data_IF_729785924834
#
_entry.id   IF_729785924834
#
_cell.length_a   1.000
_cell.length_b   1.000
_cell.length_c   1.000
_cell.angle_alpha   90.00
_cell.angle_beta   90.00
_cell.angle_gamma   90.00
#
_symmetry.space_group_name_H-M   'P 1'
#
loop_
_entity.id
_entity.type
_entity.pdbx_description
1 polymer ?
#
# COMPACT_ATOMS: atom_id res chain seq x y z
N UNK A 1 -36.71 -6.58 -4.80
CA UNK A 1 -35.60 -7.24 -4.84
C UNK A 1 -34.26 -6.46 -5.41
N UNK A 2 -33.01 -6.61 -4.18
CA UNK A 2 -32.22 -5.74 -4.01
C UNK A 2 -30.83 -6.88 -4.23
N UNK A 3 -30.70 -6.10 -5.55
CA UNK A 3 -28.83 -6.72 -5.81
C UNK A 3 -27.99 -6.39 -4.89
N UNK A 4 -27.39 -7.19 -3.93
CA UNK A 4 -26.00 -6.86 -2.73
C UNK A 4 -25.02 -7.04 -3.87
N UNK A 5 -24.16 -5.69 -3.68
CA UNK A 5 -22.83 -5.58 -4.63
C UNK A 5 -21.65 -6.53 -3.64
N UNK A 6 -21.71 -7.54 -3.97
CA UNK A 6 -20.83 -8.14 -3.11
C UNK A 6 -19.04 -7.76 -3.22
N UNK A 7 -18.59 -6.97 -2.41
CA UNK A 7 -16.99 -6.87 -2.40
C UNK A 7 -16.33 -8.02 -2.59
N UNK A 8 -15.02 -7.88 -2.54
CA UNK A 8 -13.88 -8.94 -3.92
C UNK A 8 -13.25 -9.63 -2.51
N UNK A 9 -14.25 -10.73 -2.19
CA UNK A 9 -13.72 -11.79 -1.10
C UNK A 9 -13.43 -13.00 -2.03
N UNK A 10 -12.23 -12.79 -2.47
CA UNK A 10 -11.09 -13.82 -3.36
C UNK A 10 -10.55 -15.02 -2.38
N UNK A 11 -11.56 -16.25 -2.93
CA UNK A 11 -11.06 -17.28 -2.56
C UNK A 11 -11.28 -18.25 -3.21
N UNK A 12 -9.37 -18.97 -4.12
CA UNK A 12 -9.69 -19.63 -5.04
C UNK A 12 -9.72 -19.39 -6.62
N UNK A 13 -9.04 -19.70 -7.16
CA UNK A 13 -9.02 -20.90 -8.01
C UNK A 13 -7.20 -21.09 -8.74
N UNK A 14 -6.96 -22.73 -8.91
CA UNK A 14 -5.23 -22.61 -9.42
C UNK A 14 -6.00 -24.19 -10.20
N UNK A 15 -4.91 -24.62 -10.96
CA UNK A 15 -4.20 -24.39 -11.56
C UNK A 15 -4.43 -23.53 -13.11
N UNK A 16 -4.18 -24.47 -14.17
CA UNK A 16 -3.05 -25.19 -14.68
C UNK A 16 -2.54 -25.35 -16.15
N UNK A 17 -1.23 -25.79 -16.25
CA UNK A 17 -0.78 -25.49 -17.34
C UNK A 17 -0.45 -26.25 -18.31
N UNK A 18 -0.61 -26.07 -19.89
CA UNK A 18 0.17 -27.23 -20.92
C UNK A 18 0.83 -26.09 -21.46
N UNK A 19 2.17 -27.02 -22.66
CA UNK A 19 3.30 -25.94 -23.10
C UNK A 19 3.49 -26.26 -24.63
N UNK A 20 3.70 -25.30 -25.39
CA UNK A 20 4.24 -25.18 -26.84
C UNK A 20 5.55 -24.32 -26.85
N UNK A 21 6.29 -25.17 -27.21
CA UNK A 21 7.52 -24.40 -27.57
C UNK A 21 7.98 -23.34 -29.12
N UNK A 22 8.42 -22.65 -29.51
CA UNK A 22 9.35 -22.11 -30.58
C UNK A 22 10.46 -20.94 -30.15
N UNK A 23 11.36 -20.45 -31.21
CA UNK A 23 12.65 -19.79 -31.27
C UNK A 23 12.40 -18.79 -32.55
N UNK A 24 12.85 -17.77 -31.95
CA UNK A 24 13.03 -16.27 -32.72
C UNK A 24 14.22 -15.40 -31.74
N UNK A 25 15.59 -15.06 -32.01
CA UNK A 25 16.38 -14.03 -31.80
C UNK A 25 16.60 -12.63 -32.04
N UNK A 26 16.46 -11.70 -31.58
CA UNK A 26 16.35 -10.34 -31.90
C UNK A 26 16.98 -9.42 -30.73
N UNK A 27 17.93 -9.12 -30.90
CA UNK A 27 18.75 -8.11 -29.74
C UNK A 27 17.70 -7.31 -28.45
N UNK A 28 17.37 -7.45 -27.73
CA UNK A 28 16.62 -6.52 -26.48
C UNK A 28 17.32 -6.68 -25.48
N UNK A 29 18.26 -6.02 -25.26
CA UNK A 29 19.07 -5.21 -23.89
C UNK A 29 18.22 -3.96 -23.46
N UNK A 30 17.28 -3.53 -24.13
CA UNK A 30 16.28 -2.51 -23.23
C UNK A 30 15.00 -3.12 -23.37
N UNK A 31 14.20 -3.56 -23.81
CA UNK A 31 12.86 -3.88 -23.94
C UNK A 31 12.53 -5.33 -23.13
N UNK A 32 13.66 -6.38 -23.01
CA UNK A 32 13.08 -7.48 -22.04
C UNK A 32 13.03 -7.24 -20.71
N UNK A 33 13.46 -6.22 -19.85
CA UNK A 33 12.93 -6.15 -18.33
C UNK A 33 11.64 -5.59 -18.60
N UNK A 34 11.11 -4.99 -19.42
CA UNK A 34 9.36 -4.73 -19.37
C UNK A 34 8.86 -5.56 -19.81
N UNK A 35 9.43 -6.68 -19.94
CA UNK A 35 8.30 -8.16 -20.99
C UNK A 35 8.35 -9.55 -20.57
N UNK A 36 9.02 -10.15 -19.33
CA UNK A 36 8.86 -11.13 -18.34
C UNK A 36 7.75 -11.18 -17.38
N UNK A 37 7.11 -9.95 -17.05
CA UNK A 37 5.47 -9.61 -16.51
C UNK A 37 4.26 -9.79 -17.52
N UNK A 38 3.62 -10.63 -17.84
CA UNK A 38 2.36 -9.67 -18.53
C UNK A 38 1.47 -8.70 -17.56
N UNK A 39 1.83 -7.82 -17.60
CA UNK A 39 1.67 -6.66 -17.18
C UNK A 39 0.44 -6.52 -15.56
N UNK A 40 0.39 -7.02 -14.58
CA UNK A 40 -0.70 -7.03 -13.78
C UNK A 40 -1.46 -5.51 -13.86
N UNK A 41 -0.77 -4.01 -13.66
CA UNK A 41 -1.49 -3.35 -14.09
C UNK A 41 -2.40 -2.95 -15.30
N UNK A 42 -1.74 -3.87 -16.51
CA UNK A 42 -2.63 -3.75 -17.67
C UNK A 42 -3.54 -4.85 -17.78
N UNK A 43 -3.47 -5.99 -17.02
CA UNK A 43 -4.81 -6.86 -17.11
C UNK A 43 -5.92 -6.50 -16.44
N UNK A 44 -5.56 -5.75 -14.74
CA UNK A 44 -6.83 -5.52 -13.88
C UNK A 44 -7.02 -3.96 -14.05
N UNK A 45 -6.38 -3.22 -15.15
CA UNK A 45 -6.32 -1.59 -14.88
C UNK A 45 -7.53 -0.68 -15.15
N UNK A 46 -8.68 -1.64 -16.15
CA UNK A 46 -10.09 -0.88 -15.34
C UNK A 46 -10.84 -1.48 -14.09
N UNK A 47 -10.65 -2.34 -13.33
CA UNK A 47 -10.95 -2.33 -12.31
C UNK A 47 -10.07 -1.12 -11.09
N UNK A 48 -8.60 -1.37 -11.20
CA UNK A 48 -8.18 -0.46 -10.45
C UNK A 48 -8.28 1.17 -10.66
N UNK A 49 -8.76 1.20 -11.66
CA UNK A 49 -9.28 3.04 -12.25
C UNK A 49 -10.71 2.52 -11.69
N UNK A 50 -11.62 1.97 -11.52
CA UNK A 50 -12.74 1.72 -10.91
C UNK A 50 -12.52 2.13 -9.47
N UNK A 51 -11.70 1.37 -8.78
CA UNK A 51 -11.60 1.23 -7.57
C UNK A 51 -11.20 2.52 -6.98
N UNK A 52 -10.03 3.05 -7.83
CA UNK A 52 -9.59 4.60 -7.61
C UNK A 52 -11.03 5.84 -7.82
N UNK A 53 -11.92 5.82 -8.57
CA UNK A 53 -13.12 6.37 -8.72
C UNK A 53 -14.00 6.31 -7.68
N UNK A 54 -13.85 5.40 -7.08
CA UNK A 54 -15.15 5.37 -5.74
C UNK A 54 -14.41 6.12 -4.56
N UNK A 55 -13.06 6.00 -4.54
CA UNK A 55 -12.35 6.74 -3.83
C UNK A 55 -12.41 7.96 -3.87
N UNK A 56 -12.42 8.42 -5.25
CA UNK A 56 -12.29 9.53 -6.12
C UNK A 56 -14.06 10.37 -5.27
N UNK A 57 -14.61 9.76 -5.22
CA UNK A 57 -16.06 9.97 -5.38
C UNK A 57 -16.23 10.80 -3.43
N UNK A 58 -15.51 10.05 -2.38
CA UNK A 58 -15.05 10.32 -1.22
C UNK A 58 -14.32 11.79 -0.80
N UNK A 59 -13.17 11.51 -1.83
CA UNK A 59 -12.32 12.81 -1.92
C UNK A 59 -12.71 13.97 -2.15
N UNK A 60 -14.01 13.73 -3.31
CA UNK A 60 -14.23 14.79 -3.68
C UNK A 60 -15.47 15.77 -2.73
N UNK A 61 -16.32 14.86 -1.53
CA UNK A 61 -17.08 15.47 -0.56
C UNK A 61 -16.05 15.70 0.36
N UNK A 62 -14.62 15.09 0.73
CA UNK A 62 -14.21 15.96 1.86
C UNK A 62 -13.07 17.28 0.84
N UNK A 63 -12.86 17.09 -0.07
CA UNK A 63 -12.23 18.32 -0.43
C UNK A 63 -12.93 19.62 -0.71
N UNK A 64 -14.77 19.28 -0.89
CA UNK A 64 -15.79 20.18 -1.20
C UNK A 64 -15.97 20.81 0.43
N UNK A 65 -15.32 20.46 1.66
CA UNK A 65 -15.22 21.04 2.89
C UNK A 65 -13.91 21.85 3.50
N UNK A 66 -13.66 21.61 2.55
CA UNK A 66 -11.96 22.46 2.47
C UNK A 66 -11.43 23.39 1.72
N UNK A 67 -12.31 22.79 0.22
CA UNK A 67 -11.80 24.36 -0.75
C UNK A 67 -13.02 24.48 -1.42
N UNK A 68 -13.03 25.42 -2.39
CA UNK A 68 -14.51 25.90 -3.09
C UNK A 68 -15.18 24.71 -3.75
N UNK A 69 -16.04 24.50 -4.27
CA UNK A 69 -16.33 23.22 -5.06
C UNK A 69 -15.82 23.02 -6.27
N UNK A 70 -15.88 24.23 -7.66
CA UNK A 70 -15.41 23.94 -8.15
C UNK A 70 -13.69 23.72 -8.31
N UNK A 71 -12.46 23.91 -7.16
CA UNK A 71 -11.17 23.77 -6.74
C UNK A 71 -11.21 22.20 -6.44
N UNK A 72 -12.36 21.39 -5.97
CA UNK A 72 -12.73 20.37 -5.60
C UNK A 72 -12.69 19.73 -6.58
N UNK A 73 -13.45 19.88 -7.85
CA UNK A 73 -13.90 19.44 -9.07
C UNK A 73 -12.55 19.01 -9.94
N UNK A 74 -11.51 20.01 -9.56
CA UNK A 74 -10.40 20.35 -10.50
C UNK A 74 -9.73 19.26 -10.21
N UNK A 75 -9.25 19.24 -8.75
CA UNK A 75 -8.53 18.45 -7.99
C UNK A 75 -8.73 16.66 -8.45
N UNK A 76 -10.24 16.78 -7.98
CA UNK A 76 -10.21 14.82 -8.50
C UNK A 76 -10.26 14.31 -9.86
N UNK A 77 -11.17 15.61 -10.69
CA UNK A 77 -10.98 15.23 -12.23
C UNK A 77 -9.31 15.15 -12.60
N UNK A 78 -8.39 16.36 -12.34
CA UNK A 78 -6.67 15.81 -12.47
C UNK A 78 -6.14 14.55 -12.00
N UNK A 79 -6.52 14.27 -10.57
CA UNK A 79 -6.48 13.01 -10.02
C UNK A 79 -6.54 11.27 -10.36
N UNK A 80 -7.92 11.73 -11.21
CA UNK A 80 -8.66 10.42 -12.36
C UNK A 80 -7.28 10.25 -13.66
N UNK A 81 -7.08 11.88 -13.97
CA UNK A 81 -6.49 11.71 -15.31
C UNK A 81 -4.77 10.91 -14.48
N UNK A 82 -4.42 11.28 -13.64
CA UNK A 82 -3.10 10.90 -13.55
C UNK A 82 -3.12 9.81 -12.93
N UNK A 83 -3.93 8.77 -12.25
CA UNK A 83 -3.81 7.85 -11.75
C UNK A 83 -4.28 7.08 -12.98
N UNK A 84 -4.99 7.24 -13.98
CA UNK A 84 -5.05 6.29 -15.35
C UNK A 84 -3.50 6.40 -16.51
N UNK A 85 -2.87 7.48 -15.90
CA UNK A 85 -1.40 7.18 -16.44
C UNK A 85 -0.51 6.53 -15.82
N UNK A 86 -0.58 6.75 -14.01
CA UNK A 86 0.57 6.23 -13.17
C UNK A 86 0.04 4.55 -13.02
N UNK A 87 -1.01 4.15 -13.17
CA UNK A 87 -0.92 2.76 -12.78
C UNK A 87 -0.14 1.98 -13.99
N UNK A 88 -0.15 2.20 -15.37
CA UNK A 88 0.38 1.09 -16.19
C UNK A 88 1.61 1.54 -15.84
N UNK A 89 2.21 2.33 -15.29
CA UNK A 89 3.71 2.40 -15.59
C UNK A 89 4.21 1.80 -13.63
N UNK A 90 3.39 1.47 -12.93
CA UNK A 90 3.53 1.16 -11.26
C UNK A 90 4.78 -0.19 -12.07
N UNK A 91 6.18 -0.32 -11.09
CA UNK A 91 7.07 -1.41 -11.05
C UNK A 91 6.26 -2.63 -11.05
N UNK A 92 6.90 -3.75 -11.42
CA UNK A 92 6.43 -5.52 -10.71
C UNK A 92 6.91 -5.59 -9.86
N UNK A 93 5.68 -6.05 -8.84
CA UNK A 93 6.22 -6.43 -7.15
C UNK A 93 5.44 -7.66 -7.58
N UNK A 94 5.24 -8.63 -8.21
CA UNK A 94 4.67 -9.68 -8.02
C UNK A 94 3.04 -10.03 -8.94
N UNK A 95 2.48 -8.88 -8.09
CA UNK A 95 0.97 -8.78 -8.78
C UNK A 95 0.03 -9.84 -8.22
N UNK A 96 -0.63 -10.79 -8.59
CA UNK A 96 -1.57 -11.68 -8.11
C UNK A 96 -0.86 -12.89 -7.13
N UNK A 97 0.55 -12.88 -6.83
CA UNK A 97 1.72 -13.76 -6.31
C UNK A 97 2.37 -13.21 -4.85
N UNK A 98 2.07 -11.69 -4.88
CA UNK A 98 2.34 -10.88 -3.79
C UNK A 98 1.07 -10.06 -3.21
N UNK A 99 0.46 -10.59 -2.09
CA UNK A 99 -0.52 -9.82 -1.20
C UNK A 99 -0.43 -7.98 -1.18
N UNK A 100 0.95 -7.57 -0.82
CA UNK A 100 1.50 -6.29 -0.47
C UNK A 100 1.28 -5.61 -1.77
N UNK A 101 1.05 -6.26 -3.14
CA UNK A 101 0.89 -5.40 -4.64
C UNK A 101 -0.25 -4.25 -4.37
N UNK A 102 -1.65 -4.27 -3.45
CA UNK A 102 -2.74 -3.81 -3.05
C UNK A 102 -1.59 -2.63 -2.62
N UNK A 103 -1.13 -2.44 -1.90
CA UNK A 103 0.17 -0.73 -1.30
C UNK A 103 0.75 -0.21 -2.12
N UNK A 104 0.98 -0.78 -3.08
CA UNK A 104 1.81 0.04 -3.99
C UNK A 104 0.55 0.87 -5.22
N UNK A 105 -0.44 -0.08 -5.06
CA UNK A 105 -1.90 0.63 -5.93
C UNK A 105 -2.32 2.38 -5.33
N UNK A 106 -2.39 1.80 -3.51
CA UNK A 106 -2.43 2.88 -2.78
C UNK A 106 -1.80 3.80 -2.76
N UNK A 107 -0.56 3.54 -2.86
CA UNK A 107 0.70 4.61 -2.93
C UNK A 107 0.64 5.42 -4.40
N UNK A 108 0.05 4.70 -5.37
CA UNK A 108 -0.12 5.22 -6.10
C UNK A 108 -1.02 6.66 -6.21
N UNK A 109 -2.40 6.21 -5.86
CA UNK A 109 -3.71 7.39 -5.11
C UNK A 109 -2.82 8.62 -4.37
N UNK A 110 -1.83 8.63 -3.10
CA UNK A 110 -1.42 9.56 -3.18
C UNK A 110 -0.87 10.65 -3.85
N UNK A 111 0.15 9.70 -5.32
CA UNK A 111 0.98 10.43 -5.80
C UNK A 111 -0.35 11.38 -6.72
N UNK A 112 -1.21 10.37 -7.15
CA UNK A 112 -2.50 10.79 -8.38
C UNK A 112 -2.93 12.61 -7.24
N UNK A 113 -3.23 12.20 -6.02
CA UNK A 113 -3.52 13.46 -5.56
C UNK A 113 -3.22 14.39 -4.93
N UNK A 114 -1.20 14.18 -5.05
CA UNK A 114 -0.47 14.91 -4.57
C UNK A 114 0.11 16.51 -5.62
N UNK A 115 -0.29 16.20 -7.09
CA UNK A 115 0.69 17.27 -7.86
C UNK A 115 -0.88 18.45 -7.85
N UNK A 116 -2.23 17.71 -8.07
CA UNK A 116 -3.26 18.47 -8.27
C UNK A 116 -3.70 19.55 -6.94
N UNK A 117 -3.21 18.51 -5.97
CA UNK A 117 -3.42 19.63 -4.49
C UNK A 117 -2.46 20.24 -4.28
N UNK A 118 -1.06 20.33 -4.75
CA UNK A 118 0.26 21.04 -4.43
C UNK A 118 -0.14 21.99 -5.43
N UNK A 119 -0.87 22.11 -6.66
CA UNK A 119 -1.31 23.45 -7.25
C UNK A 119 -2.05 24.83 -6.82
N UNK A 120 -2.77 24.01 -5.39
CA UNK A 120 -3.61 24.65 -4.67
C UNK A 120 -3.17 25.27 -3.11
N UNK A 121 -1.36 25.13 -3.24
CA UNK A 121 -0.61 25.16 -2.05
C UNK A 121 -1.28 24.13 -0.80
N UNK A 122 -1.43 22.79 -0.81
CA UNK A 122 -2.17 21.83 -0.01
C UNK A 122 -0.56 20.71 -0.34
N UNK A 123 -0.29 20.07 0.74
CA UNK A 123 0.94 19.37 0.83
C UNK A 123 0.91 17.66 1.18
N UNK A 124 1.65 17.46 1.23
CA UNK A 124 1.91 15.69 1.85
C UNK A 124 0.64 15.62 2.56
N UNK A 125 1.20 16.32 3.76
CA UNK A 125 0.08 15.98 4.57
C UNK A 125 -1.40 15.94 4.74
N UNK A 126 -1.83 17.40 3.51
CA UNK A 126 -2.88 17.27 3.66
C UNK A 126 -3.75 15.92 2.37
N UNK A 127 -2.66 15.64 1.56
CA UNK A 127 -3.03 13.91 0.78
C UNK A 127 -3.55 12.84 1.98
N UNK A 128 -2.41 12.93 2.66
CA UNK A 128 -2.47 11.64 3.53
C UNK A 128 -3.67 12.06 4.72
N UNK A 129 -3.80 12.90 4.75
CA UNK A 129 -5.20 13.15 6.32
C UNK A 129 -6.06 13.10 5.65
N UNK A 130 -6.63 13.46 4.50
CA UNK A 130 -7.60 12.54 3.33
C UNK A 130 -7.79 11.57 3.12
N UNK A 131 -7.10 10.81 2.76
CA UNK A 131 -6.66 9.20 2.87
C UNK A 131 -7.42 8.44 4.29
N UNK A 132 -6.09 8.73 4.94
CA UNK A 132 -6.47 8.33 6.51
C UNK A 132 -7.61 8.42 6.73
N UNK A 133 -8.29 9.78 6.42
CA UNK A 133 -9.90 10.09 6.77
C UNK A 133 -10.73 9.38 6.19
N UNK A 134 -10.72 9.00 4.92
CA UNK A 134 -11.44 8.11 4.19
C UNK A 134 -11.50 6.75 4.19
N UNK A 135 -10.10 6.37 4.73
CA UNK A 135 -9.86 4.87 5.04
C UNK A 135 -10.52 4.72 6.50
N UNK A 136 -10.29 5.35 7.38
CA UNK A 136 -10.85 5.61 8.50
C UNK A 136 -12.34 5.19 8.75
N UNK A 137 -13.22 6.61 7.87
CA UNK A 137 -14.40 5.67 7.34
C UNK A 137 -15.03 4.59 6.42
N UNK A 138 -14.09 4.02 5.96
CA UNK A 138 -14.22 2.46 5.37
C UNK A 138 -13.83 1.71 6.32
N UNK A 139 -13.04 1.73 6.72
CA UNK A 139 -12.73 0.54 8.48
C UNK A 139 -14.08 0.60 9.36
N UNK A 140 -14.36 2.07 9.95
CA UNK A 140 -15.58 1.59 10.83
C UNK A 140 -16.92 1.09 10.21
N UNK A 141 -17.32 1.49 8.42
CA UNK A 141 -18.36 0.65 7.98
C UNK A 141 -18.04 -1.01 7.48
N UNK A 142 -17.25 -1.28 7.78
CA UNK A 142 -16.52 -2.87 8.27
C UNK A 142 -17.20 -3.58 9.04
N UNK A 143 -18.12 -4.70 8.86
CA UNK A 143 -18.72 -5.04 10.15
C UNK A 143 -18.02 -5.76 10.67
N UNK A 144 -17.86 -5.40 12.41
CA UNK A 144 -17.46 -5.52 13.48
C UNK A 144 -16.54 -7.14 13.64
N UNK A 145 -17.65 -8.24 13.18
CA UNK A 145 -18.09 -9.39 12.93
C UNK A 145 -16.62 -10.04 12.15
N UNK A 146 -16.80 -9.51 10.89
CA UNK A 146 -15.77 -9.56 9.76
C UNK A 146 -14.33 -8.82 10.27
N UNK A 147 -14.19 -7.59 10.57
CA UNK A 147 -13.04 -7.34 10.94
C UNK A 147 -12.25 -7.98 11.67
N UNK A 148 -13.04 -8.95 12.98
CA UNK A 148 -12.40 -9.91 13.74
C UNK A 148 -12.00 -11.29 13.21
N UNK A 149 -13.01 -11.27 12.31
CA UNK A 149 -12.55 -13.00 11.69
C UNK A 149 -11.39 -12.58 10.76
N UNK A 150 -10.96 -11.72 10.26
CA UNK A 150 -9.62 -11.26 9.18
C UNK A 150 -9.13 -10.80 10.23
N UNK A 151 -8.99 -10.40 11.19
CA UNK A 151 -8.02 -10.32 12.52
C UNK A 151 -7.57 -11.87 13.02
N UNK A 152 -8.57 -12.69 13.61
CA UNK A 152 -8.30 -14.09 13.83
C UNK A 152 -7.79 -14.84 12.67
N UNK A 153 -7.67 -15.04 11.43
CA UNK A 153 -7.33 -15.52 10.19
C UNK A 153 -5.57 -15.16 10.27
N UNK A 154 -5.33 -13.92 10.64
CA UNK A 154 -4.01 -13.70 10.17
C UNK A 154 -3.09 -14.23 11.31
N UNK A 155 -3.54 -14.97 12.41
CA UNK A 155 -2.84 -15.09 13.61
C UNK A 155 -3.34 -16.93 13.41
N UNK A 156 -3.72 -17.58 12.15
CA UNK A 156 -3.57 -19.42 12.17
C UNK A 156 -2.03 -19.63 11.46
N UNK A 157 -1.57 -20.39 11.47
CA UNK A 157 -0.88 -21.35 11.31
C UNK A 157 -0.63 -20.97 9.79
N UNK A 158 -1.58 -21.11 8.96
CA UNK A 158 -1.17 -21.37 7.56
C UNK A 158 -1.16 -19.56 7.37
N UNK A 159 -1.70 -18.48 7.61
CA UNK A 159 -1.24 -17.55 7.54
C UNK A 159 0.38 -17.03 8.16
N UNK A 160 0.68 -17.95 9.45
CA UNK A 160 2.09 -17.40 9.71
C UNK A 160 2.98 -18.21 8.48
N UNK A 161 2.38 -19.58 7.71
CA UNK A 161 3.42 -20.22 6.97
C UNK A 161 3.25 -19.47 5.62
N UNK A 162 2.19 -18.54 5.31
CA UNK A 162 2.29 -18.25 4.17
C UNK A 162 3.53 -16.69 4.54
N UNK A 163 3.00 -16.39 5.28
CA UNK A 163 3.98 -14.63 5.71
C UNK A 163 5.59 -15.03 5.77
N UNK A 164 5.78 -16.56 6.27
CA UNK A 164 7.15 -17.01 6.05
C UNK A 164 7.67 -17.05 4.79
N UNK A 165 7.09 -18.16 3.83
CA UNK A 165 7.17 -18.44 2.79
C UNK A 165 7.10 -17.12 1.88
N UNK A 166 6.11 -15.97 1.97
CA UNK A 166 6.25 -15.05 1.31
C UNK A 166 7.75 -14.07 1.49
N UNK A 167 8.59 -13.84 3.20
CA UNK A 167 9.45 -13.09 3.59
C UNK A 167 10.85 -14.18 2.29
N UNK A 168 10.75 -15.39 2.41
CA UNK A 168 11.77 -16.29 2.07
C UNK A 168 12.04 -15.59 0.41
N UNK A 169 10.69 -16.26 0.00
CA UNK A 169 10.63 -15.42 -1.58
C UNK A 169 10.88 -14.16 -1.70
N UNK A 170 10.78 -13.16 -1.00
CA UNK A 170 11.24 -11.54 -1.50
C UNK A 170 12.76 -12.04 -1.19
N UNK A 171 13.96 -12.26 -0.43
CA UNK A 171 15.13 -12.91 -0.70
C UNK A 171 15.93 -13.06 -2.11
N UNK A 172 15.08 -13.77 -3.14
CA UNK A 172 15.11 -13.50 -4.62
C UNK A 172 15.56 -12.60 -5.44
N UNK A 173 14.71 -11.01 -4.96
CA UNK A 173 14.92 -9.98 -5.17
C UNK A 173 14.20 -10.01 -6.79
N UNK A 174 13.64 -10.54 -7.65
CA UNK A 174 12.94 -11.34 -8.30
C UNK A 174 12.28 -10.11 -9.25
N UNK A 175 11.80 -9.39 -8.43
CA UNK A 175 10.97 -7.54 -8.70
C UNK A 175 11.72 -6.57 -8.07
N UNK A 176 12.68 -5.89 -8.83
CA UNK A 176 14.18 -4.58 -8.09
C UNK A 176 12.65 -3.88 -7.36
N UNK A 177 11.76 -3.16 -7.68
CA UNK A 177 10.63 -2.47 -6.90
C UNK A 177 9.88 -2.68 -5.67
N UNK A 178 10.04 -4.76 -5.94
CA UNK A 178 8.99 -5.11 -4.68
C UNK A 178 10.03 -4.46 -2.93
N UNK A 179 9.17 -4.80 -2.33
CA UNK A 179 9.76 -5.32 -0.73
C UNK A 179 10.91 -6.17 -0.54
N UNK A 180 11.94 -6.20 0.21
CA UNK A 180 11.79 -7.06 0.84
C UNK A 180 12.13 -7.20 2.52
N UNK A 181 12.06 -8.70 2.94
CA UNK A 181 11.54 -8.94 4.44
C UNK A 181 12.20 -10.00 4.61
N UNK A 182 12.32 -10.10 6.15
CA UNK A 182 12.43 -10.96 7.04
C UNK A 182 11.42 -11.38 8.18
N UNK A 183 10.88 -12.51 7.77
CA UNK A 183 10.12 -12.90 8.97
C UNK A 183 10.57 -12.66 10.42
N UNK A 184 10.04 -12.45 11.54
CA UNK A 184 10.15 -12.26 12.66
C UNK A 184 9.52 -13.37 13.54
N UNK A 185 9.67 -14.45 14.01
CA UNK A 185 8.71 -15.26 14.90
C UNK A 185 8.96 -14.75 16.30
N UNK A 186 8.20 -14.23 17.35
CA UNK A 186 7.53 -13.72 18.71
C UNK A 186 8.23 -14.45 19.88
N UNK A 187 8.11 -14.53 21.04
CA UNK A 187 8.34 -15.83 21.93
C UNK A 187 6.69 -15.74 22.24
N UNK A 188 5.74 -14.92 21.72
CA UNK A 188 4.23 -15.29 22.61
C UNK A 188 3.74 -14.37 23.76
N UNK A 189 4.82 -13.57 24.12
CA UNK A 189 4.71 -12.71 25.03
C UNK A 189 4.44 -11.54 24.55
N UNK A 190 5.74 -10.69 23.98
CA UNK A 190 5.91 -9.47 23.70
C UNK A 190 4.96 -9.31 22.46
N UNK A 191 4.91 -10.10 21.70
CA UNK A 191 4.75 -10.43 20.54
C UNK A 191 4.53 -11.60 19.49
N UNK A 192 3.64 -12.09 18.70
CA UNK A 192 3.82 -13.30 18.28
C UNK A 192 4.25 -13.33 17.19
N UNK A 193 4.27 -12.55 16.07
CA UNK A 193 5.18 -12.46 14.83
C UNK A 193 5.39 -11.03 14.30
N UNK A 194 6.55 -11.13 13.47
CA UNK A 194 6.20 -9.53 12.79
C UNK A 194 7.04 -10.12 11.47
N UNK A 195 7.38 -8.40 10.87
CA UNK A 195 8.23 -8.73 9.67
C UNK A 195 9.33 -7.51 10.08
N UNK A 196 10.60 -7.55 9.60
CA UNK A 196 11.64 -6.77 9.19
C UNK A 196 11.71 -6.28 7.83
N UNK A 197 11.20 -5.41 6.99
CA UNK A 197 11.45 -4.72 6.06
C UNK A 197 12.73 -4.02 6.24
N UNK A 198 13.85 -4.78 4.99
CA UNK A 198 14.79 -3.83 4.74
C UNK A 198 14.53 -2.69 3.85
N UNK A 199 13.86 -3.33 2.69
CA UNK A 199 13.54 -2.54 1.61
C UNK A 199 12.08 -2.40 1.45
N UNK A 200 11.40 -1.43 0.49
CA UNK A 200 10.18 -0.40 0.43
C UNK A 200 9.62 -0.17 -0.97
N UNK A 201 8.83 -0.66 -0.97
CA UNK A 201 8.41 -0.71 -2.94
C UNK A 201 7.78 0.84 -2.55
N UNK A 202 7.25 1.56 -1.86
CA UNK A 202 6.49 2.73 -2.03
C UNK A 202 7.48 3.58 -1.90
N UNK A 203 8.88 3.23 -1.18
CA UNK A 203 10.02 4.23 -1.14
C UNK A 203 10.95 4.03 -2.44
N UNK A 204 10.97 3.32 -2.85
CA UNK A 204 11.46 2.96 -4.31
C UNK A 204 10.83 3.85 -5.48
N UNK A 205 9.48 3.73 -5.61
CA UNK A 205 8.31 4.58 -5.92
C UNK A 205 8.26 5.81 -5.61
N UNK A 206 8.50 6.04 -4.72
CA UNK A 206 8.36 7.30 -4.45
C UNK A 206 9.56 8.18 -4.54
N UNK A 207 10.58 8.08 -4.62
CA UNK A 207 11.93 8.28 -5.32
C UNK A 207 12.22 8.09 -6.11
N UNK A 208 11.39 7.42 -7.13
CA UNK A 208 11.34 7.75 -8.74
C UNK A 208 11.04 8.33 -9.11
N UNK A 209 9.87 8.94 -7.96
CA UNK A 209 9.15 10.11 -8.77
C UNK A 209 9.17 11.65 -7.80
N UNK A 210 10.49 11.61 -7.34
CA UNK A 210 10.58 13.07 -6.71
C UNK A 210 10.11 13.46 -5.46
N UNK A 211 9.16 12.76 -4.80
CA UNK A 211 8.03 12.85 -3.79
C UNK A 211 8.39 11.80 -2.43
N UNK A 212 9.25 11.52 -1.76
CA UNK A 212 9.02 10.79 -0.85
C UNK A 212 8.79 11.01 0.69
N UNK A 213 8.41 12.50 0.86
CA UNK A 213 7.64 13.06 1.94
C UNK A 213 6.14 12.22 1.79
N UNK A 214 5.83 11.41 0.72
CA UNK A 214 4.45 10.74 1.18
C UNK A 214 4.18 9.84 1.54
N UNK A 215 5.36 9.10 1.30
CA UNK A 215 5.92 7.33 2.37
C UNK A 215 5.10 7.45 3.90
N UNK A 216 5.44 8.13 4.84
CA UNK A 216 5.17 8.56 6.20
C UNK A 216 3.60 8.04 6.16
N UNK A 217 3.04 9.01 5.43
CA UNK A 217 1.73 8.99 5.37
C UNK A 217 0.80 7.88 4.95
N UNK A 218 1.30 7.34 3.98
CA UNK A 218 0.78 5.80 3.61
C UNK A 218 0.68 4.89 4.71
N UNK A 219 2.13 4.50 5.15
CA UNK A 219 2.28 3.57 6.67
C UNK A 219 1.69 4.11 7.82
N UNK A 220 0.88 5.64 7.85
CA UNK A 220 0.06 5.37 9.19
C UNK A 220 -1.32 4.54 9.30
N UNK A 221 -1.67 4.11 7.71
CA UNK A 221 -3.09 3.34 7.67
C UNK A 221 -2.99 2.05 8.58
N UNK A 222 -1.49 1.62 8.07
CA UNK A 222 -1.44 0.47 9.20
C UNK A 222 -1.99 0.26 10.37
N UNK A 223 -1.83 1.54 11.35
CA UNK A 223 -2.24 1.56 12.53
C UNK A 223 -3.65 1.32 12.69
N UNK A 224 -4.70 1.82 12.03
CA UNK A 224 -5.93 2.07 12.08
C UNK A 224 -6.55 0.74 11.52
N UNK A 225 -5.57 -0.08 10.25
CA UNK A 225 -6.24 -1.41 10.00
C UNK A 225 -6.02 -2.29 11.38
N UNK A 226 -4.80 -2.29 11.88
CA UNK A 226 -4.70 -2.99 12.76
C UNK A 226 -5.52 -3.25 14.10
N UNK A 227 -5.85 -1.60 14.33
CA UNK A 227 -6.87 -1.27 15.75
C UNK A 227 -8.10 -1.78 15.04
N UNK A 228 -8.31 -1.42 13.76
CA UNK A 228 -9.99 -2.29 13.41
C UNK A 228 -9.67 -3.54 13.27
N UNK A 229 -9.22 -4.96 13.39
CA UNK A 229 -8.39 -6.02 13.30
C UNK A 229 -8.37 -6.72 14.30
N UNK A 230 -7.89 -5.98 14.95
CA UNK A 230 -7.66 -6.20 16.50
C UNK A 230 -6.26 -7.13 16.79
N UNK A 231 -5.80 -7.12 15.88
CA UNK A 231 -3.97 -7.40 15.45
C UNK A 231 -2.85 -6.52 15.93
N UNK A 232 -3.55 -5.86 17.31
CA UNK A 232 -2.06 -4.82 17.77
C UNK A 232 -0.66 -4.89 17.49
N UNK A 233 -0.74 -4.54 16.29
CA UNK A 233 0.73 -3.48 15.42
C UNK A 233 1.17 -2.68 16.23
N UNK A 234 3.06 -2.68 16.87
CA UNK A 234 3.61 -1.80 17.36
C UNK A 234 4.36 -1.77 16.05
N UNK A 235 5.22 -0.39 15.73
CA UNK A 235 6.06 -0.28 15.00
C UNK A 235 7.10 0.58 15.60
N UNK A 236 8.56 0.79 16.00
CA UNK A 236 9.18 1.76 16.41
C UNK A 236 9.88 2.53 15.07
N UNK A 237 10.33 1.48 14.61
CA UNK A 237 11.08 2.13 12.87
C UNK A 237 10.81 1.94 11.60
N UNK A 238 10.70 2.65 10.62
CA UNK A 238 10.09 2.70 9.59
C UNK A 238 11.48 3.24 8.69
N UNK A 239 10.94 2.95 7.25
CA UNK A 239 11.77 2.91 5.82
C UNK A 239 11.15 4.03 5.43
N UNK A 240 10.09 4.33 5.95
CA UNK A 240 9.21 5.42 5.13
C UNK A 240 9.43 6.93 5.87
N UNK A 241 9.58 6.86 7.13
CA UNK A 241 10.19 7.65 7.82
C UNK A 241 11.96 7.86 8.12
N UNK A 242 12.80 7.14 7.25
CA UNK A 242 14.01 7.30 7.06
C UNK A 242 14.63 6.58 8.26
N UNK A 243 14.12 5.95 8.84
CA UNK A 243 15.02 4.28 9.30
C UNK A 243 15.53 3.60 8.56
N UNK A 244 16.69 2.99 9.09
CA UNK A 244 17.01 1.64 8.59
C UNK A 244 16.55 0.34 8.33
N UNK A 245 15.10 -0.02 8.85
CA UNK A 245 14.43 -0.96 8.37
C UNK A 245 12.61 -0.43 9.02
N UNK A 246 11.70 -1.11 8.24
CA UNK A 246 10.27 -1.42 9.15
C UNK A 246 10.47 -2.55 10.31
N UNK A 247 10.23 -2.61 11.33
CA UNK A 247 9.75 -3.54 12.27
C UNK A 247 8.95 -3.82 12.84
N UNK A 248 7.76 -4.00 11.91
CA UNK A 248 6.13 -4.32 12.58
C UNK A 248 6.55 -5.30 13.65
N UNK A 249 5.65 -5.53 14.29
CA UNK A 249 5.36 -6.50 15.13
C UNK A 249 3.89 -6.32 15.84
N UNK A 250 3.28 -7.63 15.55
CA UNK A 250 1.56 -7.74 15.79
C UNK A 250 1.31 -8.25 17.17
N UNK A 251 0.52 -8.41 17.93
CA UNK A 251 -0.01 -9.07 18.84
C UNK A 251 -1.37 -9.42 19.53
N UNK A 252 -2.04 -10.75 18.91
CA UNK A 252 -3.40 -10.14 18.84
C UNK A 252 -3.91 -10.29 20.20
N UNK A 253 -5.17 -9.14 20.15
CA UNK A 253 -5.57 -8.76 21.79
C UNK A 253 -5.43 -7.35 22.02
N UNK A 254 -3.32 -7.00 21.56
CA UNK A 254 -2.68 -5.72 22.32
C UNK A 254 -3.82 -5.14 21.89
N UNK A 255 -3.93 -3.30 22.59
CA UNK A 255 -4.27 -2.56 21.91
C UNK A 255 -3.72 -1.85 21.29
N UNK A 256 -3.39 -1.14 20.13
CA UNK A 256 -3.24 -0.30 19.07
C UNK A 256 -2.99 1.11 19.48
N UNK A 257 -1.79 1.81 20.09
CA UNK A 257 -1.60 2.82 20.60
C UNK A 257 -1.46 4.48 19.49
N UNK A 258 -0.79 3.86 18.46
CA UNK A 258 -0.05 4.53 17.57
C UNK A 258 -1.16 4.95 16.59
N UNK A 259 -1.29 6.25 16.10
CA UNK A 259 -2.35 6.93 15.22
C UNK A 259 -1.89 8.32 14.40
N UNK A 260 -2.83 8.60 13.55
CA UNK A 260 -2.57 9.67 13.25
C UNK A 260 -1.31 10.52 13.92
N UNK A 261 -2.26 11.00 15.39
CA UNK A 261 -2.42 12.29 16.41
C UNK A 261 -0.65 11.90 17.08
N UNK A 262 -0.21 11.14 16.97
CA UNK A 262 1.03 10.12 18.01
C UNK A 262 2.14 9.99 16.61
N UNK A 263 2.01 10.22 15.93
CA UNK A 263 3.24 10.22 14.52
C UNK A 263 3.57 11.07 14.38
N UNK A 264 2.79 11.90 13.31
CA UNK A 264 2.53 13.03 13.17
C UNK A 264 3.52 13.98 13.03
N UNK A 265 3.73 14.27 14.78
CA UNK A 265 4.71 15.42 14.96
C UNK A 265 6.56 14.82 14.66
N UNK A 266 6.74 13.68 14.38
CA UNK A 266 7.91 12.85 14.17
C UNK A 266 7.90 13.12 12.90
N UNK A 267 6.73 12.47 12.08
CA UNK A 267 6.94 12.39 10.50
C UNK A 267 7.11 13.83 10.00
N UNK A 268 6.61 14.80 10.17
CA UNK A 268 6.53 16.14 9.70
C UNK A 268 8.14 16.80 10.50
N UNK A 269 8.92 16.64 11.42
CA UNK A 269 10.10 16.94 11.81
C UNK A 269 10.73 16.07 10.91
N UNK A 270 11.00 14.80 10.69
CA UNK A 270 12.19 14.43 9.82
C UNK A 270 11.33 14.51 8.19
N UNK A 271 10.40 14.31 7.90
CA UNK A 271 10.18 15.39 6.37
C UNK A 271 11.10 16.50 6.34
N UNK A 272 11.30 17.75 6.82
CA UNK A 272 11.60 18.66 7.17
C UNK A 272 13.34 18.93 7.23
N UNK A 273 13.74 17.80 8.04
CA UNK A 273 14.89 16.85 7.83
C UNK A 273 15.68 16.41 6.60
N UNK A 274 14.48 16.15 5.72
CA UNK A 274 14.87 15.50 4.80
C UNK A 274 15.40 13.46 5.13
N UNK A 275 14.78 13.25 6.45
CA UNK A 275 14.93 12.08 6.62
C UNK A 275 13.19 11.13 6.41
N UNK A 276 13.13 11.26 5.25
CA UNK A 276 12.41 10.40 4.49
C UNK A 276 12.84 9.29 3.16
N UNK A 277 12.52 8.21 3.22
CA UNK A 277 12.92 7.05 2.05
C UNK A 277 14.25 7.34 2.00
N UNK A 278 14.88 7.74 2.76
CA UNK A 278 16.46 7.24 2.53
C UNK A 278 17.12 5.88 2.06
N UNK A 279 17.52 5.69 1.10
CA UNK A 279 18.04 4.32 1.18
C UNK A 279 19.23 4.30 1.53
N UNK A 280 19.85 3.19 2.27
CA UNK A 280 21.29 2.89 2.05
C UNK A 280 22.29 2.50 1.72
N UNK A 281 23.41 3.61 1.80
CA UNK A 281 24.53 3.52 0.70
C UNK A 281 25.15 1.81 0.74
#
# INVERSE_FOLDING_TARGET
MEKTSTGITRRRFIQLLTVIPCTAVVPHTVHAVMAETGNYYLKHRDTLIEDFEKTNQGAYAYLKSKVTEDKARQITKKASAQFKNIVLRLPGVGGEQNDDTQYLIIGAWYLAYYRPMKELNMDAEDVGRMIYDLNKVNLEHMPQRHALEEGDEKFSSEAEAKMKAWAESTQLRKYPGNWVAGFVKGNGDDFDFGYNYTECALCKFYNSQGTPELAPFVCLNDFIRSKRLNTGLDRIKTLGQGDDICNFRYKHGRPVTQSWNTEIVLILKRIKEGHVCTVPE
#
